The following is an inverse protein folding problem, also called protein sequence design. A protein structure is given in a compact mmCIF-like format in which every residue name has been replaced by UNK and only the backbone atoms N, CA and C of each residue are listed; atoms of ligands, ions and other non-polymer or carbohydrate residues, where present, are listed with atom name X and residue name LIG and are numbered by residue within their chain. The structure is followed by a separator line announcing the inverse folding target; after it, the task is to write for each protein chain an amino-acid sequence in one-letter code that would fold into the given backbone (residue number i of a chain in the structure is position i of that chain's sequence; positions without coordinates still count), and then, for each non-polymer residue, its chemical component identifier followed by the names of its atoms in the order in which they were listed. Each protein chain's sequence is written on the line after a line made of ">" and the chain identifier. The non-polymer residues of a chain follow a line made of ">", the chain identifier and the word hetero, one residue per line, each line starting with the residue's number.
data_IF_013303045771
#
_entry.id   IF_013303045771
#
_cell.length_a   1.000
_cell.length_b   1.000
_cell.length_c   1.000
_cell.angle_alpha   90.00
_cell.angle_beta   90.00
_cell.angle_gamma   90.00
#
_symmetry.space_group_name_H-M   'P 1'
#
loop_
_entity.id
_entity.type
_entity.pdbx_description
1 polymer ?
#
# COMPACT_ATOMS: atom_id res chain seq x y z
N UNK A 1 -8.93 27.13 5.86
CA UNK A 1 -9.88 26.47 5.14
C UNK A 1 -9.65 24.90 4.67
N UNK A 2 -10.16 24.12 5.93
CA UNK A 2 -9.74 22.46 6.03
C UNK A 2 -10.62 21.98 4.81
N UNK A 3 -10.12 21.28 3.94
CA UNK A 3 -10.26 20.49 2.98
C UNK A 3 -10.79 19.55 3.30
N UNK A 4 -12.38 18.88 3.70
CA UNK A 4 -12.35 17.87 4.08
C UNK A 4 -12.27 16.26 3.52
N UNK A 5 -11.49 15.65 4.39
CA UNK A 5 -10.69 15.10 3.73
C UNK A 5 -11.89 13.94 3.09
N UNK A 6 -11.91 13.77 1.38
CA UNK A 6 -12.85 12.88 0.89
C UNK A 6 -12.90 11.77 1.79
N UNK A 7 -14.17 10.99 1.75
CA UNK A 7 -14.28 10.11 2.75
C UNK A 7 -13.61 8.84 2.21
N UNK A 8 -13.08 8.90 0.81
CA UNK A 8 -12.62 7.51 -0.09
C UNK A 8 -11.46 7.90 -0.06
N UNK A 9 -10.39 8.91 0.09
CA UNK A 9 -8.90 9.02 0.44
C UNK A 9 -9.10 8.59 1.96
N UNK A 10 -9.43 9.13 2.36
CA UNK A 10 -9.57 7.92 3.83
C UNK A 10 -9.50 6.60 4.33
N UNK A 11 -10.52 6.24 3.38
CA UNK A 11 -11.09 4.56 3.18
C UNK A 11 -9.69 4.23 2.64
N UNK A 12 -9.02 4.49 1.49
CA UNK A 12 -8.29 3.85 0.65
C UNK A 12 -6.93 4.02 1.18
N UNK A 13 -6.82 5.13 2.24
CA UNK A 13 -5.70 5.60 3.14
C UNK A 13 -5.68 4.51 4.18
N UNK A 14 -6.39 4.33 4.49
CA UNK A 14 -6.92 2.88 5.57
C UNK A 14 -6.00 1.39 5.12
N UNK A 15 -6.77 1.15 4.21
CA UNK A 15 -6.58 -0.17 3.47
C UNK A 15 -5.08 -0.23 3.26
N UNK A 16 -4.65 0.87 2.33
CA UNK A 16 -2.85 0.62 2.57
C UNK A 16 -2.04 0.83 3.94
N UNK A 17 -2.30 1.80 4.71
CA UNK A 17 -1.96 0.92 6.13
C UNK A 17 -2.58 -0.50 6.47
N UNK A 18 -3.36 -1.01 6.63
CA UNK A 18 -3.48 -2.26 6.74
C UNK A 18 -3.14 -3.11 6.10
N UNK A 19 -3.07 -2.94 4.75
CA UNK A 19 -2.09 -4.33 4.29
C UNK A 19 -0.69 -4.01 4.61
N UNK A 20 -0.35 -3.15 4.65
CA UNK A 20 1.59 -2.64 5.01
C UNK A 20 1.60 -3.11 6.00
N UNK A 21 1.01 -2.83 7.29
CA UNK A 21 1.29 -3.32 8.62
C UNK A 21 0.79 -5.24 8.30
N UNK A 22 0.05 -5.72 7.05
CA UNK A 22 0.06 -7.06 7.60
C UNK A 22 1.24 -7.81 6.91
N UNK A 23 1.86 -7.48 6.14
CA UNK A 23 3.10 -7.66 5.81
C UNK A 23 4.56 -6.88 6.18
N UNK A 24 3.82 -6.51 7.70
CA UNK A 24 5.12 -6.30 8.32
C UNK A 24 5.92 -5.15 7.88
N UNK A 25 5.54 -4.41 7.15
CA UNK A 25 6.08 -3.16 6.43
C UNK A 25 5.97 -2.00 7.35
N UNK A 26 7.39 -1.27 7.40
CA UNK A 26 7.37 0.00 7.93
C UNK A 26 7.06 0.94 6.97
N UNK A 27 6.71 2.58 7.37
CA UNK A 27 6.44 3.69 6.47
C UNK A 27 7.48 3.79 5.57
N UNK A 28 8.97 3.87 6.38
CA UNK A 28 10.11 4.21 5.18
C UNK A 28 10.15 2.77 3.96
N UNK A 29 9.98 1.56 4.45
CA UNK A 29 10.12 1.03 3.44
C UNK A 29 8.92 0.70 2.19
N UNK A 30 7.66 1.42 2.15
CA UNK A 30 6.71 1.15 1.36
C UNK A 30 7.38 2.59 0.68
N UNK A 31 7.42 3.78 1.61
CA UNK A 31 8.36 4.91 0.75
C UNK A 31 9.81 5.04 0.08
N UNK A 32 10.48 3.91 0.28
CA UNK A 32 11.44 3.94 -0.46
C UNK A 32 11.27 2.88 -1.52
N UNK A 33 10.60 1.77 -1.55
CA UNK A 33 9.69 1.21 -2.85
C UNK A 33 9.29 1.60 -4.02
N UNK A 34 8.48 3.16 -2.93
CA UNK A 34 8.00 3.94 -4.23
C UNK A 34 8.62 4.98 -4.71
N UNK A 35 9.45 4.83 -4.14
CA UNK A 35 10.24 6.62 -3.99
C UNK A 35 10.07 7.59 -3.71
N UNK A 36 8.52 7.85 -2.66
CA UNK A 36 8.27 8.51 -2.28
C UNK A 36 8.89 9.56 -0.81
N UNK A 37 8.70 10.49 -0.53
CA UNK A 37 8.73 10.85 0.81
C UNK A 37 8.03 10.25 2.03
N UNK A 38 8.68 9.77 3.22
CA UNK A 38 7.86 9.03 4.74
C UNK A 38 6.83 9.41 4.81
N UNK A 39 7.12 10.93 5.11
CA UNK A 39 5.78 11.79 5.15
C UNK A 39 4.50 12.17 4.10
N UNK A 40 5.16 12.06 2.85
CA UNK A 40 3.82 11.48 1.57
C UNK A 40 3.13 10.44 1.63
N UNK A 41 4.11 9.22 2.81
CA UNK A 41 2.84 7.60 2.64
C UNK A 41 2.65 7.93 3.76
N UNK A 42 2.88 8.75 4.73
CA UNK A 42 1.80 9.03 6.30
C UNK A 42 0.47 9.81 5.65
N UNK A 43 0.91 11.01 4.85
CA UNK A 43 -0.49 11.45 4.10
C UNK A 43 -1.25 10.75 3.16
N UNK A 44 -0.62 9.64 3.10
CA UNK A 44 -1.56 8.89 1.56
C UNK A 44 -2.55 7.69 2.84
N UNK A 45 -1.92 7.26 4.04
CA UNK A 45 -2.24 6.29 5.42
C UNK A 45 -3.13 7.32 6.07
N UNK A 46 -3.36 9.05 5.94
CA UNK A 46 -4.30 9.52 6.78
C UNK A 46 -5.40 10.28 5.67
N UNK A 47 -5.00 10.06 4.34
CA UNK A 47 -5.98 10.75 3.64
C UNK A 47 -5.67 11.99 3.18
N UNK A 48 -5.45 12.51 3.62
CA UNK A 48 -5.05 14.11 3.75
C UNK A 48 -4.54 14.57 2.25
N UNK A 49 -3.93 13.37 1.75
CA UNK A 49 -3.41 13.40 0.10
C UNK A 49 -4.54 12.79 -0.78
N UNK A 50 -4.49 12.61 -1.97
CA UNK A 50 -5.38 12.28 -2.77
C UNK A 50 -4.60 11.25 -3.40
N UNK A 51 -4.10 10.14 -3.26
CA UNK A 51 -3.50 9.09 -4.48
C UNK A 51 -3.66 9.24 -6.27
N UNK A 52 -2.74 9.71 -6.69
CA UNK A 52 -3.24 9.11 -8.02
C UNK A 52 -3.14 7.74 -8.47
N UNK A 53 -4.49 7.12 -10.04
CA UNK A 53 -4.41 5.78 -10.11
C UNK A 53 -2.71 5.48 -10.06
N UNK A 54 -1.85 6.02 -10.65
CA UNK A 54 -0.41 5.58 -11.47
C UNK A 54 -0.01 5.02 -9.71
N UNK A 55 0.00 5.86 -8.73
CA UNK A 55 0.30 5.61 -7.51
C UNK A 55 0.02 4.49 -6.85
N UNK A 56 -1.56 3.94 -6.91
CA UNK A 56 -2.52 3.59 -6.40
C UNK A 56 -1.82 1.81 -7.34
N UNK A 57 -1.60 1.97 -8.55
CA UNK A 57 -1.15 0.73 -9.28
C UNK A 57 0.16 0.27 -8.76
N UNK A 58 1.61 1.23 -8.62
CA UNK A 58 2.41 1.04 -7.91
C UNK A 58 2.40 0.40 -6.96
N UNK A 59 1.06 0.90 -5.59
CA UNK A 59 1.29 0.28 -4.47
C UNK A 59 0.71 -0.78 -4.24
N UNK A 60 -0.34 -1.37 -5.26
CA UNK A 60 -0.75 -2.73 -5.63
C UNK A 60 0.31 -3.67 -5.70
N UNK A 61 1.39 -3.64 -6.40
CA UNK A 61 2.55 -4.18 -6.92
C UNK A 61 3.50 -4.40 -5.91
N UNK A 62 3.76 -3.55 -4.76
CA UNK A 62 4.31 -3.00 -3.61
C UNK A 62 3.62 -4.34 -2.73
N UNK A 63 2.71 -3.95 -2.47
CA UNK A 63 1.42 -4.08 -1.10
C UNK A 63 1.62 -5.55 -1.99
N UNK A 64 1.69 -6.49 -2.60
CA UNK A 64 0.87 -7.67 -3.31
C UNK A 64 0.10 -7.82 -3.57
N UNK A 65 -0.82 -7.17 -3.43
CA UNK A 65 -2.32 -7.05 -3.67
C UNK A 65 -3.01 -6.49 -5.04
N UNK A 66 -4.27 -6.79 -5.46
CA UNK A 66 -5.00 -6.62 -6.61
C UNK A 66 -5.34 -5.35 -6.87
N UNK A 67 -5.27 -4.31 -7.37
CA UNK A 67 -5.50 -2.80 -7.04
C UNK A 67 -7.33 -2.59 -6.37
N UNK A 68 -8.44 -3.46 -6.50
CA UNK A 68 -9.34 -3.89 -6.47
C UNK A 68 -9.26 -3.68 -4.97
N UNK A 69 -8.50 -4.62 -4.32
CA UNK A 69 -8.29 -4.50 -2.68
C UNK A 69 -8.51 -2.93 -1.93
N UNK A 70 -7.75 -1.72 -2.74
CA UNK A 70 -8.25 -1.10 -1.84
C UNK A 70 -9.47 0.14 -1.90
N UNK A 71 -10.59 -0.60 -3.10
CA UNK A 71 -11.78 -0.36 -2.65
C UNK A 71 -12.85 -1.45 -2.21
N UNK A 72 -12.55 -2.93 -2.07
CA UNK A 72 -12.88 -3.65 -1.45
C UNK A 72 -13.25 -3.26 -0.07
N UNK A 73 -14.92 -3.12 0.58
CA UNK A 73 -14.76 -3.32 2.17
C UNK A 73 -14.98 -4.05 2.60
N UNK A 74 -13.99 -4.72 3.77
CA UNK A 74 -14.04 -6.02 4.37
C UNK A 74 -15.54 -6.15 4.99
N UNK A 75 -16.36 -7.07 4.63
CA UNK A 75 -17.36 -8.02 5.06
C UNK A 75 -17.71 -7.71 6.86
N UNK A 76 -16.32 -7.23 7.99
CA UNK A 76 -16.58 -7.13 9.19
C UNK A 76 -17.07 -5.72 9.51
N UNK A 77 -16.92 -4.55 8.48
CA UNK A 77 -17.22 -3.06 8.54
C UNK A 77 -18.86 -3.16 7.84
N UNK A 78 -19.96 -3.46 8.21
CA UNK A 78 -21.13 -3.16 7.83
C UNK A 78 -21.71 -2.06 7.84
N UNK A 79 -21.00 -0.98 7.34
CA UNK A 79 -21.97 0.34 7.36
C UNK A 79 -21.55 0.94 5.02
N UNK A 80 -23.05 0.61 4.57
CA UNK A 80 -23.30 0.07 3.48
C UNK A 80 -23.31 1.63 2.77
N UNK A 81 -22.59 1.66 1.49
CA UNK A 81 -22.89 2.65 0.39
C UNK A 81 -22.29 1.88 -1.02
N UNK A 82 -22.33 0.70 -1.10
CA UNK A 82 -22.61 -0.28 -2.70
C UNK A 82 -23.24 -0.97 -2.62
N UNK A 83 -24.49 -0.71 -2.51
CA UNK A 83 -25.62 -1.76 -3.30
C UNK A 83 -25.24 -2.34 -4.60
N UNK A 84 -24.88 -4.18 -4.40
CA UNK A 84 -25.62 -4.62 -5.49
C UNK A 84 -25.67 -4.31 -6.84
N UNK A 85 -24.40 -4.31 -7.66
CA UNK A 85 -24.59 -4.57 -8.74
C UNK A 85 -24.16 -6.21 -8.63
N UNK A 86 -25.18 -7.09 -8.84
CA UNK A 86 -25.04 -8.80 -8.95
C UNK A 86 -24.10 -9.39 -10.21
N UNK A 87 -23.22 -9.62 -10.37
CA UNK A 87 -22.34 -9.62 -11.34
C UNK A 87 -21.09 -11.10 -10.22
N UNK A 88 -22.04 -12.42 -10.49
CA UNK A 88 -21.39 -13.20 -9.58
C UNK A 88 -19.98 -13.84 -9.76
N UNK A 89 -19.21 -13.53 -10.70
CA UNK A 89 -18.04 -13.87 -11.33
C UNK A 89 -16.64 -12.82 -11.63
N UNK A 90 -16.04 -12.74 -9.79
CA UNK A 90 -14.78 -12.09 -10.02
C UNK A 90 -13.85 -12.56 -8.87
N UNK A 91 -14.42 -13.59 -7.93
CA UNK A 91 -13.93 -13.74 -6.77
C UNK A 91 -13.07 -15.36 -6.88
N UNK A 92 -12.23 -15.41 -7.94
CA UNK A 92 -11.73 -16.86 -7.76
C UNK A 92 -10.39 -16.61 -8.90
N UNK A 93 -9.42 -15.90 -9.45
CA UNK A 93 -8.21 -16.13 -9.85
C UNK A 93 -7.69 -15.01 -9.57
N UNK A 94 -7.05 -14.92 -8.31
CA UNK A 94 -5.90 -14.29 -8.06
C UNK A 94 -4.60 -15.76 -8.19
N UNK A 95 -4.64 -15.71 -9.40
CA UNK A 95 -4.21 -16.42 -10.21
C UNK A 95 -3.17 -15.08 -10.81
N UNK A 96 -2.31 -13.98 -10.21
CA UNK A 96 -1.21 -13.25 -10.82
C UNK A 96 -0.33 -14.03 -10.97
N UNK A 97 -0.04 -14.87 -12.17
CA UNK A 97 1.11 -15.43 -12.33
C UNK A 97 2.26 -14.35 -12.57
N UNK A 98 3.34 -14.29 -11.68
CA UNK A 98 4.77 -13.79 -12.25
C UNK A 98 4.96 -13.26 -13.87
N UNK A 99 5.07 -12.31 -14.07
CA UNK A 99 5.88 -11.86 -15.19
C UNK A 99 7.41 -12.07 -15.14
N UNK A 100 8.03 -13.09 -15.56
CA UNK A 100 9.36 -13.48 -15.61
C UNK A 100 9.46 -12.27 -16.78
N UNK A 101 10.16 -10.93 -16.70
CA UNK A 101 10.85 -10.19 -17.86
C UNK A 101 11.71 -9.54 -16.47
N UNK A 102 12.73 -9.51 -16.90
CA UNK A 102 14.23 -8.77 -15.88
C UNK A 102 13.85 -7.01 -16.30
N UNK A 103 13.30 -6.31 -14.85
CA UNK A 103 14.29 -5.27 -14.34
C UNK A 103 13.67 -4.60 -13.17
N UNK A 104 13.82 -5.27 -12.38
CA UNK A 104 14.14 -4.13 -11.08
C UNK A 104 15.04 -4.79 -10.78
N UNK A 105 15.82 -3.73 -10.18
CA UNK A 105 17.03 -4.47 -9.03
C UNK A 105 16.41 -4.58 -7.74
N UNK A 106 16.30 -5.74 -7.51
CA UNK A 106 15.68 -6.06 -6.38
C UNK A 106 17.03 -5.81 -5.64
N UNK A 107 17.11 -4.50 -4.78
CA UNK A 107 18.68 -4.52 -3.75
C UNK A 107 17.87 -5.57 -2.83
N UNK A 108 18.17 -7.14 -2.61
CA UNK A 108 17.80 -7.91 -1.37
C UNK A 108 19.35 -7.33 -0.46
N UNK A 109 18.28 -6.43 0.95
CA UNK A 109 19.43 -6.43 1.65
C UNK A 109 18.95 -7.80 2.21
N UNK A 110 19.98 -8.53 2.42
CA UNK A 110 20.45 -9.15 3.34
C UNK A 110 21.13 -8.15 4.34
N UNK A 111 20.52 -7.96 5.65
CA UNK A 111 20.45 -7.29 6.64
C UNK A 111 19.11 -6.49 6.75
N UNK A 112 17.88 -6.35 7.12
CA UNK A 112 17.16 -5.93 8.39
C UNK A 112 17.89 -5.77 9.27
N UNK A 113 19.13 -6.18 9.45
CA UNK A 113 19.91 -6.24 10.63
C UNK A 113 20.79 -5.23 11.56
N UNK A 114 20.15 -5.09 12.40
CA UNK A 114 20.96 -3.92 13.31
C UNK A 114 22.37 -3.47 12.95
N UNK A 115 21.99 -1.49 12.84
CA UNK A 115 23.01 -0.60 13.57
C UNK A 115 24.57 -1.06 13.61
N UNK A 116 25.56 -0.64 12.50
CA UNK A 116 26.94 0.13 12.82
C UNK A 116 26.90 1.03 14.22
N UNK A 117 26.95 0.81 15.29
CA UNK A 117 28.02 1.93 16.01
C UNK A 117 29.29 1.34 16.41
N UNK A 118 30.54 1.21 15.56
CA UNK A 118 31.40 0.86 15.91
C UNK A 118 32.16 2.21 16.02
N UNK A 119 32.62 3.69 16.48
CA UNK A 119 33.45 4.42 16.58
C UNK A 119 34.41 4.30 17.59
N UNK A 120 35.51 3.45 17.29
CA UNK A 120 37.18 3.71 17.98
C UNK A 120 37.18 5.27 17.51
N UNK A 121 37.97 5.88 18.47
CA UNK A 121 38.92 7.03 18.85
C UNK A 121 39.63 7.05 19.72
N UNK A 122 40.83 6.30 18.92
CA UNK A 122 42.10 6.80 20.23
C UNK A 122 42.86 8.53 20.32
#
# INVERSE_FOLDING_TARGET
>A
MLSQPNSIDAFVGHRIRLRRKALGMDEENLGAALGVPVAQVRRYEQGTRRVCAAQLLAMADVLQVHFTFFFEESPASGGGLLKTIEGSDFRKSTMFRSRAAGRQRIVRPALWGCRTLGLLVG
#
